data_IF_557443085555
#
_entry.id   IF_557443085555
#
_cell.length_a   1.000
_cell.length_b   1.000
_cell.length_c   1.000
_cell.angle_alpha   90.00
_cell.angle_beta   90.00
_cell.angle_gamma   90.00
#
_symmetry.space_group_name_H-M   'P 1'
#
loop_
_entity.id
_entity.type
_entity.pdbx_description
1 polymer ?
#
# COMPACT_ATOMS: atom_id res chain seq x y z
N UNK A 1 32.64 57.05 -20.28
CA UNK A 1 34.23 56.88 -19.75
C UNK A 1 34.22 56.60 -18.36
N UNK A 2 32.83 57.18 -17.61
CA UNK A 2 33.40 57.57 -16.08
C UNK A 2 32.26 57.12 -15.24
N UNK A 3 32.10 56.03 -15.27
CA UNK A 3 30.98 55.32 -13.89
C UNK A 3 31.84 54.02 -13.24
N UNK A 4 32.96 53.76 -13.36
CA UNK A 4 33.32 52.54 -13.24
C UNK A 4 33.89 52.36 -12.21
N UNK A 5 34.32 53.98 -11.15
CA UNK A 5 35.58 53.95 -9.98
C UNK A 5 34.29 53.96 -8.82
N UNK A 6 33.09 53.09 -8.37
CA UNK A 6 32.26 53.40 -7.34
C UNK A 6 32.67 52.19 -6.41
N UNK A 7 33.60 51.12 -6.64
CA UNK A 7 34.04 50.67 -6.04
C UNK A 7 35.10 50.66 -4.56
N UNK A 8 35.56 51.72 -5.23
CA UNK A 8 36.33 52.63 -4.04
C UNK A 8 36.13 54.07 -3.75
N UNK A 9 34.92 53.85 -3.70
CA UNK A 9 34.51 55.54 -3.51
C UNK A 9 34.83 55.90 -1.68
N UNK A 10 34.62 54.51 -0.97
CA UNK A 10 34.76 55.00 0.38
C UNK A 10 36.03 54.72 1.07
N UNK A 11 36.74 56.32 1.32
CA UNK A 11 37.97 56.03 1.54
C UNK A 11 38.51 54.92 2.90
N UNK A 12 37.39 54.77 3.75
CA UNK A 12 37.64 53.80 5.07
C UNK A 12 37.75 52.15 4.40
N UNK A 13 37.78 51.90 3.25
CA UNK A 13 37.22 50.37 2.77
C UNK A 13 39.06 50.69 2.03
N UNK A 14 39.34 51.78 0.87
CA UNK A 14 40.32 52.14 0.64
C UNK A 14 41.59 51.89 1.74
N UNK A 15 41.63 52.61 2.64
CA UNK A 15 42.55 52.55 3.61
C UNK A 15 42.26 50.96 4.58
N UNK A 16 41.76 50.24 4.19
CA UNK A 16 41.64 48.92 4.97
C UNK A 16 42.29 48.27 3.78
N UNK A 17 41.91 48.55 2.54
CA UNK A 17 43.05 47.71 1.41
C UNK A 17 44.20 48.17 1.53
N UNK A 18 44.93 49.04 1.63
CA UNK A 18 46.17 49.58 2.19
C UNK A 18 46.83 48.93 3.44
N UNK A 19 45.96 48.80 4.28
CA UNK A 19 46.70 47.86 5.65
C UNK A 19 46.99 46.90 5.44
N UNK A 20 45.50 46.05 4.68
CA UNK A 20 46.22 44.35 4.17
C UNK A 20 47.76 44.60 3.31
N UNK A 21 47.78 45.26 2.49
CA UNK A 21 48.94 45.43 1.09
C UNK A 21 50.17 45.22 2.70
N UNK A 22 49.86 46.57 3.39
CA UNK A 22 51.33 46.62 4.51
C UNK A 22 51.37 45.76 5.05
N UNK A 23 50.62 44.70 5.56
CA UNK A 23 50.62 43.52 6.22
C UNK A 23 51.23 42.57 5.44
N UNK A 24 51.44 42.04 3.81
CA UNK A 24 52.10 41.27 2.86
C UNK A 24 53.29 42.11 2.80
N UNK A 25 53.44 43.36 2.66
CA UNK A 25 54.74 44.09 2.56
C UNK A 25 55.49 43.66 4.22
N UNK A 26 55.22 43.84 4.93
CA UNK A 26 55.48 43.69 5.86
C UNK A 26 55.88 41.77 6.22
N UNK A 27 55.19 41.02 5.95
CA UNK A 27 55.32 39.80 6.05
C UNK A 27 56.47 39.44 5.21
N UNK A 28 56.73 39.90 3.79
CA UNK A 28 57.58 39.49 3.14
C UNK A 28 59.12 40.19 3.66
N UNK A 29 59.26 41.74 4.07
CA UNK A 29 60.02 42.30 4.77
C UNK A 29 60.37 41.26 5.77
N UNK A 30 59.55 40.58 6.67
CA UNK A 30 60.36 40.03 7.95
C UNK A 30 60.66 38.69 7.60
N UNK A 31 60.30 37.66 5.93
CA UNK A 31 60.84 36.47 5.89
C UNK A 31 62.23 35.89 5.51
N UNK A 32 62.81 36.68 5.33
CA UNK A 32 64.57 36.35 5.62
C UNK A 32 64.98 36.68 6.51
N UNK A 33 64.90 36.84 7.76
CA UNK A 33 64.76 37.14 8.83
C UNK A 33 63.99 36.16 9.88
N UNK A 34 63.19 35.54 9.41
CA UNK A 34 62.80 34.73 10.14
C UNK A 34 63.42 33.52 9.54
N UNK A 35 63.24 33.13 8.22
CA UNK A 35 64.25 31.92 8.00
C UNK A 35 65.97 31.72 8.19
N UNK A 36 66.52 32.72 8.34
CA UNK A 36 67.89 33.06 9.67
C UNK A 36 67.59 32.29 10.90
N UNK A 37 66.83 32.95 11.36
CA UNK A 37 67.09 32.95 12.68
C UNK A 37 66.08 31.37 13.37
N UNK A 38 65.06 30.73 12.78
CA UNK A 38 64.71 29.57 12.83
C UNK A 38 65.72 28.25 12.05
N UNK A 39 66.67 28.56 11.20
CA UNK A 39 67.62 27.63 10.90
C UNK A 39 68.98 27.62 11.84
N UNK A 40 69.02 28.79 12.44
CA UNK A 40 70.04 29.16 13.17
C UNK A 40 69.35 28.43 14.88
N UNK A 41 67.96 28.28 15.36
CA UNK A 41 67.66 27.73 16.40
C UNK A 41 67.58 26.04 15.59
N UNK A 42 67.34 25.57 14.40
CA UNK A 42 67.17 24.21 13.96
C UNK A 42 68.90 23.59 14.34
N UNK A 43 69.57 24.40 14.23
CA UNK A 43 71.17 24.08 13.96
C UNK A 43 71.75 23.97 15.68
N UNK A 44 71.02 24.88 16.78
CA UNK A 44 71.79 24.38 18.26
C UNK A 44 70.47 23.71 18.74
N UNK A 45 69.45 23.01 18.33
CA UNK A 45 68.79 21.59 19.04
C UNK A 45 70.05 20.77 18.41
N UNK A 46 69.95 20.85 17.26
CA UNK A 46 71.12 19.41 16.99
C UNK A 46 70.45 18.37 15.87
N UNK A 47 70.87 17.60 15.72
CA UNK A 47 71.16 16.61 14.77
C UNK A 47 69.74 15.10 15.37
N UNK A 48 68.71 15.32 14.58
CA UNK A 48 67.18 14.23 15.16
C UNK A 48 67.58 13.17 15.00
N UNK A 49 66.58 12.33 15.39
CA UNK A 49 66.87 10.67 14.97
C UNK A 49 66.48 10.65 13.21
N UNK A 50 67.50 9.85 12.84
CA UNK A 50 67.16 9.56 11.04
C UNK A 50 66.18 8.11 11.04
N UNK A 51 66.12 7.65 12.48
CA UNK A 51 65.98 6.28 11.92
C UNK A 51 64.24 6.22 12.77
N UNK A 52 63.46 6.67 13.27
CA UNK A 52 62.76 7.23 14.14
C UNK A 52 61.43 7.61 12.87
N UNK A 53 60.37 5.88 12.95
CA UNK A 53 59.17 6.23 12.25
C UNK A 53 58.39 7.10 13.32
N UNK A 54 58.11 8.58 12.93
CA UNK A 54 57.15 9.14 14.07
C UNK A 54 55.90 9.29 13.04
N UNK A 55 55.47 8.66 12.72
CA UNK A 55 53.92 8.49 11.95
C UNK A 55 52.96 8.97 12.86
N UNK A 56 52.69 9.05 14.01
CA UNK A 56 51.90 9.29 14.72
C UNK A 56 52.35 10.25 16.03
N UNK A 57 52.47 11.70 16.09
CA UNK A 57 52.85 12.54 17.22
C UNK A 57 51.79 12.20 18.46
N UNK A 58 50.68 11.82 18.45
CA UNK A 58 50.16 11.59 19.69
C UNK A 58 50.58 10.21 20.50
N UNK A 59 51.71 9.58 20.13
CA UNK A 59 52.81 8.75 21.00
C UNK A 59 53.79 9.66 21.26
N UNK A 60 54.10 10.08 22.36
CA UNK A 60 55.95 10.89 21.85
C UNK A 60 56.68 10.16 22.21
N UNK A 61 58.60 10.50 22.04
CA UNK A 61 59.35 9.60 21.50
C UNK A 61 59.93 8.42 22.08
N UNK A 62 59.97 7.38 21.15
CA UNK A 62 60.72 5.86 21.90
C UNK A 62 61.94 6.25 21.73
N UNK A 63 62.25 7.59 21.74
CA UNK A 63 64.32 7.49 21.71
C UNK A 63 64.90 8.78 21.64
N UNK A 64 65.61 8.47 22.70
CA UNK A 64 66.39 9.52 23.45
C UNK A 64 67.07 10.84 22.70
N UNK A 65 66.93 10.99 20.75
CA UNK A 65 67.71 11.82 20.11
C UNK A 65 66.30 12.63 20.03
N UNK A 66 64.76 12.12 19.36
CA UNK A 66 63.73 12.80 19.71
C UNK A 66 63.73 13.66 20.83
N UNK A 67 63.84 13.21 22.22
CA UNK A 67 63.55 13.86 23.26
C UNK A 67 64.15 15.09 23.70
N UNK A 68 65.44 14.86 23.10
CA UNK A 68 66.30 15.95 22.89
C UNK A 68 66.02 16.82 22.23
N UNK A 69 65.67 16.90 21.03
CA UNK A 69 64.53 17.57 20.15
C UNK A 69 63.85 17.93 20.40
N UNK A 70 63.10 17.62 21.36
CA UNK A 70 61.37 18.01 21.59
C UNK A 70 62.14 19.07 22.86
N UNK A 71 62.89 18.31 24.23
CA UNK A 71 63.52 19.62 25.02
C UNK A 71 64.39 20.75 24.14
N UNK A 72 64.77 20.73 23.05
CA UNK A 72 65.14 21.94 22.16
C UNK A 72 64.27 22.94 22.08
N UNK A 73 62.50 22.05 21.32
CA UNK A 73 61.85 23.15 20.57
C UNK A 73 61.30 24.04 22.10
N UNK A 74 61.47 22.93 23.38
CA UNK A 74 60.16 23.54 24.00
C UNK A 74 61.20 24.65 24.87
N UNK A 75 62.65 24.52 25.03
CA UNK A 75 62.78 25.35 25.33
C UNK A 75 63.34 26.51 25.15
N UNK A 76 62.62 26.79 23.28
CA UNK A 76 63.02 28.06 22.79
C UNK A 76 61.40 28.19 22.88
N UNK A 77 60.40 27.85 22.94
CA UNK A 77 59.19 28.13 22.90
C UNK A 77 58.63 29.15 24.52
N UNK A 78 58.16 30.49 24.00
CA UNK A 78 57.92 31.08 25.01
C UNK A 78 57.44 30.57 26.22
N UNK A 79 55.85 29.51 25.76
CA UNK A 79 54.67 29.09 26.83
C UNK A 79 55.30 27.59 27.03
N UNK A 80 56.35 27.24 26.76
CA UNK A 80 56.79 25.54 26.55
C UNK A 80 55.25 24.73 26.46
N UNK A 81 54.83 25.17 25.22
CA UNK A 81 53.71 24.62 24.31
C UNK A 81 53.32 24.79 23.19
N UNK A 82 54.50 23.74 22.46
CA UNK A 82 54.81 23.84 21.10
C UNK A 82 53.16 22.97 20.57
N UNK A 83 53.07 23.33 19.26
CA UNK A 83 51.91 23.29 18.42
C UNK A 83 52.55 21.62 17.53
N UNK A 84 52.40 20.26 18.60
CA UNK A 84 52.60 19.47 17.94
C UNK A 84 52.29 18.83 16.61
N UNK A 85 50.76 19.12 16.70
CA UNK A 85 49.98 18.43 15.44
C UNK A 85 50.28 19.58 14.10
N UNK A 86 51.49 20.74 13.55
CA UNK A 86 50.97 21.12 12.65
C UNK A 86 52.69 20.71 12.08
N UNK A 87 53.39 20.35 13.05
CA UNK A 87 54.91 19.29 12.30
C UNK A 87 54.72 17.93 12.05
N UNK A 88 55.36 17.79 11.26
CA UNK A 88 55.85 16.17 10.93
C UNK A 88 57.40 16.23 11.44
N UNK A 89 57.80 15.33 12.75
CA UNK A 89 58.59 14.97 13.27
C UNK A 89 59.82 14.39 12.47
N UNK A 90 59.30 13.39 11.45
CA UNK A 90 60.43 12.89 10.73
C UNK A 90 61.42 13.91 9.66
N UNK A 91 60.32 14.58 9.70
CA UNK A 91 60.97 16.03 8.30
C UNK A 91 62.16 17.20 9.62
N UNK A 92 61.88 16.90 11.11
CA UNK A 92 63.10 17.69 11.98
C UNK A 92 64.13 17.76 11.67
N UNK A 93 64.74 16.59 10.76
CA UNK A 93 66.46 16.11 10.45
C UNK A 93 67.03 17.74 9.70
N UNK A 94 65.89 17.67 8.38
CA UNK A 94 66.46 18.00 7.21
C UNK A 94 65.71 19.33 6.87
N UNK A 95 64.76 19.84 7.62
CA UNK A 95 63.70 20.60 7.49
C UNK A 95 63.55 21.84 8.54
N UNK A 96 64.33 22.68 8.52
CA UNK A 96 64.41 23.93 9.71
C UNK A 96 62.60 24.60 10.09
N UNK A 97 61.59 24.14 8.77
CA UNK A 97 60.29 24.82 8.84
C UNK A 97 59.34 23.78 9.80
N UNK A 98 59.75 22.45 9.79
CA UNK A 98 58.83 21.62 10.02
C UNK A 98 59.08 21.74 12.20
N UNK A 99 59.91 22.45 12.53
CA UNK A 99 60.80 23.08 13.94
C UNK A 99 59.46 24.58 13.76
N UNK A 100 59.83 24.87 12.99
CA UNK A 100 58.86 26.91 12.99
C UNK A 100 57.48 26.38 12.87
N UNK A 101 57.11 25.54 12.50
CA UNK A 101 55.62 25.13 12.58
C UNK A 101 55.20 24.34 14.40
N UNK A 102 56.20 24.61 15.16
CA UNK A 102 56.14 24.31 16.45
C UNK A 102 55.70 25.77 17.20
N UNK A 103 56.02 26.69 16.41
CA UNK A 103 55.56 27.75 17.02
C UNK A 103 54.48 28.43 16.64
N UNK A 104 53.75 27.86 15.52
CA UNK A 104 52.51 28.06 15.27
C UNK A 104 51.00 27.90 16.36
N UNK A 105 50.11 28.49 16.04
CA UNK A 105 48.90 28.40 16.62
C UNK A 105 48.48 26.61 16.51
N UNK A 106 47.78 26.01 17.57
CA UNK A 106 47.36 24.51 17.28
C UNK A 106 46.76 23.68 16.01
N UNK A 107 46.12 24.88 15.37
CA UNK A 107 45.14 24.40 14.27
C UNK A 107 45.91 25.48 12.95
N UNK A 108 45.09 24.73 11.62
CA UNK A 108 45.19 25.39 10.30
C UNK A 108 46.39 25.40 9.67
N UNK A 109 47.16 25.11 9.97
CA UNK A 109 49.36 25.37 9.97
C UNK A 109 49.75 23.71 9.61
N UNK A 110 49.15 23.47 9.85
CA UNK A 110 50.11 21.06 9.21
C UNK A 110 50.17 21.39 7.60
N UNK A 111 49.38 22.00 7.15
CA UNK A 111 49.73 21.65 5.45
C UNK A 111 50.67 22.95 4.39
N UNK A 112 50.84 24.09 5.61
CA UNK A 112 51.34 24.91 5.20
C UNK A 112 53.52 24.76 5.25
N UNK A 113 53.23 24.88 3.60
CA UNK A 113 55.04 24.21 3.16
C UNK A 113 56.27 24.91 3.86
N UNK A 114 56.29 26.45 3.90
CA UNK A 114 57.24 27.09 3.98
C UNK A 114 57.16 28.69 5.13
N UNK A 115 57.57 29.44 5.22
CA UNK A 115 57.53 31.35 5.31
C UNK A 115 56.90 31.94 4.26
N UNK A 116 56.86 31.34 2.91
CA UNK A 116 56.00 31.98 1.78
C UNK A 116 55.08 31.67 1.84
N UNK A 117 54.42 30.22 2.08
CA UNK A 117 53.04 29.97 1.98
C UNK A 117 52.64 30.38 3.62
N UNK A 118 52.91 30.69 4.19
CA UNK A 118 52.47 31.49 5.57
C UNK A 118 51.52 32.63 5.25
N UNK A 119 50.69 32.67 6.23
CA UNK A 119 49.91 33.79 6.46
C UNK A 119 50.83 35.26 6.98
N UNK A 120 50.55 36.36 7.06
CA UNK A 120 51.71 37.15 7.91
C UNK A 120 51.08 37.02 9.82
N UNK A 121 49.73 35.93 10.10
CA UNK A 121 49.23 36.17 11.67
C UNK A 121 50.64 34.97 11.91
N UNK A 122 50.59 33.68 11.19
CA UNK A 122 51.43 32.84 11.10
C UNK A 122 53.19 33.21 11.75
N UNK A 123 53.51 33.98 10.42
CA UNK A 123 54.82 35.00 10.65
C UNK A 123 54.78 35.06 12.15
N UNK A 124 54.18 36.38 12.46
CA UNK A 124 54.08 36.76 13.78
C UNK A 124 53.70 36.04 14.77
N UNK A 125 52.91 34.95 14.86
CA UNK A 125 53.39 33.92 15.62
C UNK A 125 54.26 32.98 16.25
N UNK A 126 55.19 32.82 14.66
CA UNK A 126 56.13 32.12 15.13
C UNK A 126 56.94 33.12 15.74
N UNK A 127 57.37 34.55 15.25
CA UNK A 127 58.06 35.16 16.64
C UNK A 127 57.92 35.47 17.73
N UNK A 128 56.28 35.80 18.09
CA UNK A 128 55.71 35.73 19.43
C UNK A 128 55.96 34.42 20.37
N UNK A 129 55.92 33.72 19.95
CA UNK A 129 55.90 31.83 20.39
C UNK A 129 57.51 31.46 20.58
N UNK A 130 58.47 32.14 19.65
CA UNK A 130 59.91 31.59 19.75
C UNK A 130 60.97 32.39 20.25
N UNK A 131 61.79 32.30 21.56
CA UNK A 131 61.99 33.16 22.36
C UNK A 131 63.33 33.88 21.63
N UNK A 132 63.45 33.19 20.78
CA UNK A 132 65.12 33.79 20.24
C UNK A 132 64.98 35.00 19.42
N UNK A 133 63.74 35.25 18.63
CA UNK A 133 63.30 36.42 18.20
C UNK A 133 62.88 37.67 19.40
N UNK A 134 62.14 36.83 20.35
CA UNK A 134 62.10 38.26 21.30
C UNK A 134 63.49 38.61 22.38
N UNK A 135 64.47 37.59 21.87
CA UNK A 135 65.58 38.46 22.62
C UNK A 135 65.88 39.39 21.54
N UNK A 136 65.65 39.69 20.21
CA UNK A 136 65.83 40.23 19.80
C UNK A 136 65.46 41.88 18.99
N UNK A 137 63.85 41.22 19.42
CA UNK A 137 63.00 42.19 19.10
C UNK A 137 62.56 43.30 20.07
N UNK A 138 62.58 42.30 21.73
CA UNK A 138 61.56 42.93 22.48
C UNK A 138 62.54 42.53 23.98
N UNK A 139 63.70 42.87 24.16
CA UNK A 139 64.65 43.14 25.33
C UNK A 139 63.87 43.37 26.44
N UNK A 140 63.21 43.81 26.17
CA UNK A 140 62.31 44.08 27.71
C UNK A 140 61.35 43.23 28.42
N UNK A 141 61.31 42.36 27.56
CA UNK A 141 60.26 40.99 28.19
C UNK A 141 60.33 40.60 29.43
N UNK A 142 61.98 40.84 29.43
CA UNK A 142 62.48 39.81 30.71
C UNK A 142 62.47 40.71 31.85
N UNK A 143 62.23 41.56 32.27
CA UNK A 143 62.48 42.69 33.20
C UNK A 143 61.40 42.34 33.99
N UNK A 144 61.60 42.32 35.45
CA UNK A 144 60.66 41.41 36.39
C UNK A 144 59.56 42.68 37.01
N UNK A 145 59.92 43.72 36.78
CA UNK A 145 58.87 44.96 37.72
C UNK A 145 58.49 45.96 36.47
N UNK A 146 57.69 47.22 36.62
CA UNK A 146 56.22 47.03 36.29
C UNK A 146 56.00 47.93 34.62
N UNK A 147 54.92 48.71 34.38
CA UNK A 147 54.40 47.87 33.41
C UNK A 147 55.02 47.92 31.95
N UNK A 148 55.39 46.60 31.48
CA UNK A 148 56.29 46.66 30.39
C UNK A 148 55.70 47.30 28.78
N UNK A 149 56.62 47.98 28.14
CA UNK A 149 56.32 48.87 27.39
C UNK A 149 55.82 47.56 26.05
N UNK A 150 54.70 47.50 25.29
CA UNK A 150 54.06 46.19 24.81
C UNK A 150 54.70 46.32 23.95
N UNK A 151 55.17 45.09 23.94
CA UNK A 151 56.28 44.47 22.71
C UNK A 151 56.08 44.39 21.77
N UNK A 152 56.23 45.44 20.23
CA UNK A 152 56.29 45.50 19.19
C UNK A 152 55.94 44.96 18.06
N UNK A 153 56.00 43.44 18.47
CA UNK A 153 55.69 42.45 17.73
C UNK A 153 53.65 41.90 18.33
N UNK A 154 53.34 42.43 19.43
CA UNK A 154 52.47 42.13 19.74
C UNK A 154 51.01 43.37 19.31
N UNK A 155 51.58 44.05 19.39
CA UNK A 155 51.25 45.51 18.32
C UNK A 155 51.25 45.15 17.01
N UNK A 156 51.99 44.67 16.56
CA UNK A 156 51.52 44.20 14.89
C UNK A 156 50.81 43.22 15.18
N UNK A 157 50.52 42.31 15.93
CA UNK A 157 49.63 41.08 15.48
C UNK A 157 48.30 41.41 16.04
N UNK A 158 48.13 42.59 16.84
CA UNK A 158 46.81 43.37 16.89
C UNK A 158 46.22 44.09 15.79
N UNK A 159 47.25 44.91 15.00
CA UNK A 159 47.19 45.38 13.86
C UNK A 159 46.71 43.89 12.53
N UNK A 160 47.56 43.39 12.78
CA UNK A 160 46.67 41.98 11.78
C UNK A 160 45.37 41.51 12.08
N UNK A 161 44.86 41.40 13.28
CA UNK A 161 43.62 40.68 13.82
C UNK A 161 42.92 42.15 13.72
N UNK A 162 43.09 43.81 13.85
CA UNK A 162 42.33 44.40 13.53
C UNK A 162 42.26 44.41 11.79
N UNK A 163 43.07 44.47 11.04
CA UNK A 163 42.39 44.39 9.96
C UNK A 163 42.12 43.11 9.18
N UNK A 164 42.27 42.06 9.54
CA UNK A 164 41.93 40.65 8.66
C UNK A 164 40.74 40.53 9.89
N UNK A 165 40.02 40.69 10.67
CA UNK A 165 38.87 40.26 11.09
C UNK A 165 37.77 41.28 11.33
N UNK A 166 38.25 42.66 10.93
CA UNK A 166 36.97 43.44 10.20
C UNK A 166 36.24 43.41 9.39
N UNK A 167 35.22 43.35 10.82
CA UNK A 167 33.35 43.11 10.33
C UNK A 167 32.93 44.13 8.69
N UNK A 168 33.88 45.23 8.51
CA UNK A 168 33.36 46.01 8.07
C UNK A 168 34.00 46.16 6.70
N UNK A 169 34.80 45.79 6.90
CA UNK A 169 36.64 45.96 5.73
C UNK A 169 37.12 47.26 5.80
N UNK A 170 36.59 48.15 6.86
CA UNK A 170 36.62 49.92 6.96
C UNK A 170 38.11 50.08 8.12
N UNK A 171 38.80 51.46 7.53
CA UNK A 171 40.03 51.61 8.66
C UNK A 171 39.83 53.25 8.32
N UNK A 172 40.00 53.71 10.05
CA UNK A 172 39.89 55.32 10.02
C UNK A 172 41.51 55.91 9.13
N UNK A 173 41.88 56.80 8.63
CA UNK A 173 42.65 57.74 8.51
C UNK A 173 43.85 57.87 9.50
N UNK A 174 43.38 57.57 10.97
CA UNK A 174 44.46 57.84 12.20
C UNK A 174 44.62 56.37 12.56
N UNK A 175 43.88 55.31 11.86
CA UNK A 175 43.89 53.78 12.42
C UNK A 175 45.33 53.41 11.41
N UNK A 176 44.74 53.91 10.02
CA UNK A 176 45.75 53.58 8.88
C UNK A 176 47.02 54.05 8.92
N UNK A 177 47.39 55.44 10.02
CA UNK A 177 48.62 55.98 9.74
C UNK A 177 49.53 55.64 11.02
N UNK A 178 48.86 54.97 11.85
CA UNK A 178 49.19 54.23 13.17
C UNK A 178 49.51 52.70 12.67
N UNK A 179 48.84 52.04 11.65
CA UNK A 179 49.44 51.02 11.47
C UNK A 179 51.00 51.18 10.53
N UNK A 180 50.84 52.27 9.74
CA UNK A 180 51.67 52.31 9.29
C UNK A 180 53.45 52.52 9.88
N UNK A 181 52.87 53.24 11.00
CA UNK A 181 54.37 53.62 11.82
C UNK A 181 54.76 52.65 12.53
N UNK A 182 53.63 51.73 13.28
CA UNK A 182 54.04 50.58 13.63
C UNK A 182 54.25 49.14 13.13
N UNK A 183 53.89 49.04 11.87
CA UNK A 183 54.89 48.11 10.82
C UNK A 183 56.46 48.73 10.61
N UNK A 184 56.56 49.82 10.19
CA UNK A 184 57.52 50.74 9.84
C UNK A 184 58.82 50.39 10.76
N UNK A 185 58.60 50.61 12.05
CA UNK A 185 58.77 50.81 13.26
C UNK A 185 59.79 49.32 13.80
N UNK A 186 59.10 48.31 13.08
CA UNK A 186 59.25 47.24 13.41
C UNK A 186 60.30 46.49 12.68
N UNK A 187 60.21 46.81 11.09
CA UNK A 187 61.25 46.50 10.83
C UNK A 187 62.66 47.71 10.20
N UNK A 188 62.36 48.91 10.89
CA UNK A 188 63.23 49.94 11.00
C UNK A 188 64.24 49.76 12.17
N UNK A 189 63.56 49.54 13.54
CA UNK A 189 64.42 50.27 14.65
C UNK A 189 64.87 48.48 15.22
N UNK A 190 64.90 47.95 14.48
CA UNK A 190 65.38 46.60 15.11
C UNK A 190 67.02 46.08 14.50
N UNK A 191 68.13 46.22 15.38
CA UNK A 191 69.23 45.94 15.25
C UNK A 191 69.11 45.49 14.10
N UNK A 192 68.32 44.09 14.22
CA UNK A 192 68.63 43.08 13.17
C UNK A 192 68.22 43.00 11.99
N UNK A 193 67.03 44.01 11.87
CA UNK A 193 66.43 44.17 10.77
C UNK A 193 66.46 45.05 9.70
N UNK A 194 67.41 46.22 10.47
CA UNK A 194 68.01 47.35 9.62
C UNK A 194 69.22 47.07 8.73
N UNK A 195 69.37 45.90 9.10
CA UNK A 195 70.81 45.49 8.09
C UNK A 195 70.19 44.58 6.94
N UNK A 196 68.75 44.15 7.04
CA UNK A 196 68.15 43.23 6.04
C UNK A 196 67.85 44.23 5.16
N UNK A 197 68.73 43.95 3.50
CA UNK A 197 68.09 44.36 2.22
C UNK A 197 66.61 44.23 1.75
N UNK A 198 65.85 43.31 2.65
CA UNK A 198 64.78 42.80 2.18
C UNK A 198 63.77 43.41 2.92
N UNK A 199 63.68 43.66 4.48
CA UNK A 199 63.24 44.34 5.55
C UNK A 199 63.63 45.85 5.22
N UNK A 200 64.56 46.25 4.29
CA UNK A 200 64.92 47.74 4.18
C UNK A 200 64.01 48.49 2.90
N UNK A 201 63.51 47.33 1.91
CA UNK A 201 62.71 46.96 0.47
C UNK A 201 61.59 47.42 0.80
N UNK A 202 60.81 47.01 2.18
CA UNK A 202 59.92 46.57 2.61
C UNK A 202 59.82 47.98 3.50
N UNK A 203 60.30 48.71 4.22
CA UNK A 203 60.11 50.41 4.76
C UNK A 203 59.95 51.06 3.80
N UNK A 204 60.64 51.06 2.95
CA UNK A 204 60.28 51.92 1.12
C UNK A 204 59.37 51.57 1.16
N UNK A 205 58.77 50.51 0.55
CA UNK A 205 57.59 50.18 0.18
C UNK A 205 56.32 50.49 0.93
N UNK A 206 56.12 50.30 2.20
CA UNK A 206 55.40 51.00 3.20
C UNK A 206 55.41 52.58 3.44
N UNK A 207 56.31 53.47 3.33
CA UNK A 207 56.59 54.93 3.17
C UNK A 207 55.89 55.35 1.83
N UNK A 208 56.12 54.53 1.11
CA UNK A 208 55.33 54.39 -0.71
C UNK A 208 53.62 54.83 -0.12
N UNK A 209 53.29 53.72 0.09
CA UNK A 209 52.02 53.23 0.15
C UNK A 209 51.06 54.14 1.00
N UNK A 210 51.94 54.78 2.23
CA UNK A 210 52.00 55.72 3.00
C UNK A 210 51.72 57.11 2.58
N UNK A 211 52.50 57.87 1.49
CA UNK A 211 52.53 59.15 0.77
C UNK A 211 51.63 58.99 -0.49
N UNK A 212 51.55 57.64 -1.04
CA UNK A 212 50.44 57.70 -2.56
C UNK A 212 48.93 56.89 -2.15
N UNK A 213 48.54 57.73 -3.32
CA UNK A 213 47.33 56.94 -3.55
C UNK A 213 47.83 55.76 -4.41
N UNK A 214 47.56 54.64 -3.59
CA UNK A 214 47.36 52.83 -4.15
C UNK A 214 47.34 53.64 -5.65
N UNK A 215 48.56 52.99 -6.68
CA UNK A 215 47.95 52.46 -7.97
C UNK A 215 47.16 51.55 -7.81
N UNK A 216 45.90 52.25 -7.51
CA UNK A 216 45.00 51.46 -7.48
C UNK A 216 43.95 50.81 -8.65
N UNK A 217 44.76 51.52 -9.73
CA UNK A 217 44.22 51.25 -11.71
C UNK A 217 44.69 49.80 -11.77
N UNK A 218 46.04 49.70 -11.65
CA UNK A 218 46.37 48.32 -11.99
C UNK A 218 45.80 47.04 -10.99
N UNK A 219 45.45 47.31 -9.73
CA UNK A 219 45.01 46.25 -8.63
C UNK A 219 43.18 46.62 -9.16
N UNK A 220 42.41 47.36 -9.75
CA UNK A 220 41.22 47.52 -10.19
C UNK A 220 40.89 47.21 -11.25
N UNK A 221 41.93 47.14 -12.23
CA UNK A 221 41.94 46.24 -13.35
C UNK A 221 42.12 45.12 -13.32
N UNK A 222 43.00 44.40 -12.85
CA UNK A 222 43.02 42.82 -12.16
C UNK A 222 41.84 42.41 -11.25
N UNK A 223 41.39 43.04 -10.37
CA UNK A 223 40.25 42.86 -9.93
C UNK A 223 38.76 42.92 -11.42
N UNK A 224 38.89 44.13 -11.79
CA UNK A 224 37.59 43.81 -12.96
C UNK A 224 37.84 42.62 -14.09
N UNK A 225 39.19 42.23 -14.32
CA UNK A 225 39.50 41.02 -15.09
C UNK A 225 38.90 39.59 -14.14
N UNK A 226 39.13 39.61 -12.99
CA UNK A 226 38.70 38.50 -11.85
C UNK A 226 36.98 38.19 -12.22
N UNK A 227 36.34 39.67 -11.81
CA UNK A 227 34.86 39.48 -12.26
C UNK A 227 34.55 39.30 -13.43
N UNK A 228 35.15 39.02 -14.58
CA UNK A 228 34.63 38.82 -16.17
C UNK A 228 34.99 37.65 -15.76
N UNK A 229 36.09 36.79 -15.35
CA UNK A 229 36.34 35.14 -15.43
C UNK A 229 35.35 34.74 -14.36
N UNK A 230 34.86 35.37 -13.58
CA UNK A 230 33.84 34.46 -12.49
C UNK A 230 32.31 34.63 -13.28
N UNK A 231 31.77 36.12 -14.02
CA UNK A 231 30.85 35.72 -15.02
C UNK A 231 31.05 35.01 -16.40
N UNK A 232 32.10 34.45 -16.56
CA UNK A 232 32.62 33.61 -17.83
C UNK A 232 31.91 32.49 -17.16
N UNK A 233 33.00 32.30 -16.04
CA UNK A 233 32.57 30.87 -15.19
C UNK A 233 31.16 30.50 -14.84
N UNK A 234 30.66 31.41 -14.44
CA UNK A 234 29.05 31.34 -14.08
C UNK A 234 28.43 31.24 -15.34
N UNK A 235 28.35 32.07 -16.34
CA UNK A 235 27.71 32.14 -17.64
C UNK A 235 28.09 30.31 -18.20
N UNK A 236 29.00 29.88 -18.11
CA UNK A 236 29.77 28.64 -18.93
C UNK A 236 28.77 27.34 -17.75
N UNK A 237 29.31 27.21 -16.57
CA UNK A 237 28.24 26.56 -15.83
C UNK A 237 26.51 26.80 -15.77
N UNK A 238 26.45 27.59 -15.93
CA UNK A 238 24.56 27.75 -16.26
C UNK A 238 24.14 26.79 -17.72
N UNK A 239 25.17 27.33 -18.46
CA UNK A 239 25.09 26.60 -19.94
C UNK A 239 25.04 25.14 -19.63
N UNK A 240 26.16 24.43 -18.99
CA UNK A 240 26.58 23.22 -18.58
C UNK A 240 25.36 22.68 -18.35
N UNK A 241 25.08 23.08 -17.21
CA UNK A 241 24.09 22.51 -16.51
C UNK A 241 22.50 22.82 -17.01
N UNK A 242 21.85 23.38 -17.92
CA UNK A 242 21.08 23.20 -18.83
C UNK A 242 21.01 22.43 -19.49
N UNK A 243 21.97 22.27 -20.69
CA UNK A 243 22.41 21.13 -21.63
C UNK A 243 22.07 19.49 -21.06
N UNK A 244 22.87 19.86 -19.99
CA UNK A 244 23.16 18.66 -19.24
C UNK A 244 21.68 17.94 -18.59
N UNK A 245 21.24 19.38 -18.01
CA UNK A 245 19.59 18.51 -17.41
C UNK A 245 18.54 18.52 -18.78
N UNK A 246 18.50 18.75 -19.84
CA UNK A 246 17.83 18.75 -21.01
C UNK A 246 18.53 17.33 -21.47
N UNK A 247 19.37 17.24 -21.52
CA UNK A 247 19.59 15.24 -22.24
C UNK A 247 19.23 14.66 -21.31
N UNK A 248 19.27 14.73 -19.87
CA UNK A 248 18.90 13.95 -19.11
C UNK A 248 17.45 13.83 -18.65
N UNK A 249 16.69 14.52 -19.11
CA UNK A 249 15.18 14.75 -19.12
C UNK A 249 14.91 14.08 -20.62
N UNK A 250 15.29 13.71 -21.71
CA UNK A 250 15.25 13.72 -22.98
C UNK A 250 15.67 12.11 -23.10
N UNK A 251 16.41 11.49 -22.26
CA UNK A 251 16.61 9.62 -22.31
C UNK A 251 15.57 9.47 -20.97
N UNK A 252 15.19 10.32 -20.24
CA UNK A 252 14.08 9.64 -19.70
C UNK A 252 12.98 9.94 -19.77
N UNK A 253 12.26 11.04 -21.04
CA UNK A 253 11.19 10.67 -21.70
C UNK A 253 11.14 9.96 -22.92
N UNK A 254 12.16 9.42 -23.37
CA UNK A 254 12.62 8.66 -24.13
C UNK A 254 12.58 6.76 -23.21
N UNK A 255 12.54 6.84 -22.36
CA UNK A 255 12.74 5.71 -21.14
C UNK A 255 11.44 5.36 -21.13
N UNK A 256 10.56 6.06 -20.78
CA UNK A 256 8.96 6.11 -20.62
C UNK A 256 8.34 5.51 -21.54
N UNK A 257 8.48 6.52 -22.89
CA UNK A 257 8.29 6.17 -24.52
C UNK A 257 8.10 4.60 -24.65
N UNK A 258 9.17 4.04 -24.32
CA UNK A 258 9.18 2.66 -24.54
C UNK A 258 8.67 1.34 -23.73
N UNK A 259 8.56 2.04 -21.88
CA UNK A 259 7.80 1.25 -21.41
C UNK A 259 6.44 1.54 -21.63
N UNK A 260 5.93 2.54 -22.00
CA UNK A 260 4.88 2.59 -22.62
C UNK A 260 4.16 1.74 -23.12
N UNK A 261 4.89 1.68 -24.46
CA UNK A 261 4.88 0.64 -25.54
C UNK A 261 4.69 -0.43 -24.98
N UNK A 262 5.58 -1.17 -23.99
CA UNK A 262 5.67 -2.49 -23.51
C UNK A 262 4.60 -3.07 -22.87
N UNK A 263 4.13 -2.07 -22.17
CA UNK A 263 2.32 -1.96 -21.40
C UNK A 263 1.22 -1.82 -22.73
N UNK A 264 1.40 -1.38 -23.57
CA UNK A 264 0.41 -1.37 -25.13
C UNK A 264 0.43 -2.74 -25.34
N UNK A 265 1.61 -3.57 -25.70
CA UNK A 265 1.62 -4.51 -26.10
C UNK A 265 1.31 -6.25 -25.04
N UNK A 266 1.11 -5.72 -23.77
CA UNK A 266 0.73 -6.49 -23.20
C UNK A 266 -0.33 -6.29 -22.50
N UNK A 267 -1.55 -5.29 -23.14
CA UNK A 267 -2.56 -5.41 -22.51
C UNK A 267 -3.11 -5.76 -24.17
N UNK A 268 -2.78 -5.53 -25.24
CA UNK A 268 -2.79 -5.97 -26.45
C UNK A 268 -3.12 -7.51 -26.33
N UNK A 269 -2.21 -8.07 -25.76
CA UNK A 269 -1.68 -9.70 -25.57
C UNK A 269 -3.12 -10.03 -24.35
N UNK A 270 -2.76 -9.77 -23.51
CA UNK A 270 -3.64 -9.51 -22.38
C UNK A 270 -5.86 -9.36 -23.33
N UNK A 271 -5.99 -8.75 -23.80
CA UNK A 271 -7.07 -8.55 -24.68
C UNK A 271 -7.50 -9.76 -25.71
N UNK A 272 -6.35 -9.92 -26.68
CA UNK A 272 -6.86 -11.45 -27.40
C UNK A 272 -6.85 -12.75 -26.41
N UNK A 273 -6.18 -13.13 -25.73
CA UNK A 273 -6.72 -13.48 -24.74
C UNK A 273 -7.78 -14.20 -23.86
N UNK A 274 -8.22 -12.81 -23.68
CA UNK A 274 -9.46 -12.69 -22.78
C UNK A 274 -10.50 -12.85 -23.92
N UNK A 275 -10.72 -12.63 -25.12
CA UNK A 275 -11.46 -12.80 -26.16
C UNK A 275 -11.09 -13.97 -26.71
N UNK A 276 -10.04 -14.91 -27.18
CA UNK A 276 -9.88 -16.38 -27.17
C UNK A 276 -10.94 -16.91 -25.74
N UNK A 277 -10.37 -16.51 -24.81
CA UNK A 277 -11.28 -17.42 -23.76
C UNK A 277 -12.89 -17.24 -23.72
N UNK A 278 -13.11 -16.19 -23.94
CA UNK A 278 -14.35 -15.32 -24.20
C UNK A 278 -15.24 -16.17 -24.86
N UNK A 279 -14.61 -16.57 -26.15
CA UNK A 279 -14.82 -17.35 -27.53
C UNK A 279 -15.27 -18.76 -27.29
N UNK A 280 -14.32 -19.40 -26.81
CA UNK A 280 -14.38 -20.45 -26.35
C UNK A 280 -15.29 -21.05 -25.22
N UNK A 281 -15.23 -20.12 -24.05
CA UNK A 281 -16.72 -20.40 -22.88
C UNK A 281 -18.11 -20.29 -24.11
N UNK A 282 -18.29 -19.33 -24.92
CA UNK A 282 -19.29 -19.35 -25.60
C UNK A 282 -19.64 -20.47 -26.27
N UNK A 283 -18.81 -20.91 -27.15
CA UNK A 283 -18.69 -21.90 -27.81
C UNK A 283 -19.22 -23.60 -26.90
N UNK A 284 -18.66 -23.38 -25.70
CA UNK A 284 -18.33 -24.60 -24.97
C UNK A 284 -20.53 -24.58 -24.48
N UNK A 285 -20.93 -23.20 -23.92
CA UNK A 285 -22.49 -22.82 -23.79
C UNK A 285 -23.54 -23.01 -24.68
N UNK A 286 -23.01 -22.91 -25.98
CA UNK A 286 -23.98 -23.09 -27.03
C UNK A 286 -24.08 -24.58 -27.32
N UNK A 287 -22.63 -25.33 -26.93
CA UNK A 287 -22.94 -26.94 -27.39
C UNK A 287 -23.73 -27.36 -26.05
N UNK A 288 -23.17 -27.10 -24.70
CA UNK A 288 -24.00 -27.60 -23.63
C UNK A 288 -25.72 -27.36 -23.51
N UNK A 289 -26.08 -26.05 -23.81
CA UNK A 289 -27.41 -25.60 -24.40
C UNK A 289 -28.05 -27.11 -25.17
N UNK A 290 -27.34 -27.22 -26.63
CA UNK A 290 -27.61 -27.81 -27.98
C UNK A 290 -27.76 -29.54 -27.47
N UNK A 291 -26.93 -30.00 -26.20
CA UNK A 291 -27.38 -31.33 -25.23
C UNK A 291 -28.07 -31.54 -24.26
N UNK A 292 -28.60 -29.96 -23.65
CA UNK A 292 -29.68 -30.14 -22.48
C UNK A 292 -31.10 -29.81 -23.56
N UNK A 293 -30.68 -29.48 -25.15
CA UNK A 293 -32.37 -29.51 -25.70
C UNK A 293 -32.71 -30.84 -25.81
N UNK A 294 -31.46 -31.67 -26.76
CA UNK A 294 -31.63 -33.36 -26.92
C UNK A 294 -32.16 -34.21 -25.92
N UNK A 295 -31.46 -33.61 -24.58
CA UNK A 295 -31.90 -34.44 -23.40
C UNK A 295 -33.52 -34.47 -23.35
N UNK A 296 -33.82 -33.16 -22.73
CA UNK A 296 -35.39 -32.70 -22.93
C UNK A 296 -36.34 -33.02 -24.05
N UNK A 297 -35.86 -33.68 -25.67
CA UNK A 297 -36.71 -34.14 -26.49
C UNK A 297 -36.80 -35.24 -26.42
N UNK A 298 -35.73 -35.93 -25.90
CA UNK A 298 -35.49 -37.55 -25.71
C UNK A 298 -36.23 -37.76 -24.43
N UNK A 299 -36.29 -36.89 -23.51
CA UNK A 299 -37.55 -37.04 -22.76
C UNK A 299 -38.80 -37.16 -22.91
N UNK A 300 -38.68 -36.36 -23.37
CA UNK A 300 -40.11 -35.82 -23.95
C UNK A 300 -41.03 -37.34 -25.13
N UNK A 301 -40.48 -37.08 -25.69
CA UNK A 301 -40.47 -38.38 -26.52
C UNK A 301 -40.68 -40.44 -25.95
N UNK A 302 -39.86 -40.34 -24.65
CA UNK A 302 -40.15 -41.34 -23.41
C UNK A 302 -41.19 -41.08 -23.18
N UNK A 303 -41.59 -39.79 -22.57
CA UNK A 303 -43.06 -39.58 -21.89
C UNK A 303 -43.95 -39.99 -22.69
N UNK A 304 -44.11 -39.75 -23.95
CA UNK A 304 -45.20 -39.55 -24.96
C UNK A 304 -45.09 -41.11 -25.46
N UNK A 305 -44.16 -41.76 -25.27
CA UNK A 305 -44.20 -43.38 -25.50
C UNK A 305 -45.18 -44.15 -24.21
N UNK A 306 -44.50 -43.74 -23.15
CA UNK A 306 -45.00 -44.76 -21.70
C UNK A 306 -46.47 -43.66 -21.80
N UNK A 307 -46.34 -42.67 -21.85
CA UNK A 307 -48.53 -42.34 -21.83
C UNK A 307 -49.29 -43.15 -22.77
N UNK A 308 -48.70 -43.43 -24.16
CA UNK A 308 -49.41 -44.05 -24.87
C UNK A 308 -49.28 -45.82 -24.45
N UNK A 309 -48.49 -46.14 -23.54
CA UNK A 309 -48.34 -47.94 -23.24
C UNK A 309 -49.34 -47.71 -22.28
N UNK A 310 -49.59 -46.61 -21.00
CA UNK A 310 -50.33 -46.98 -20.09
C UNK A 310 -51.28 -46.51 -20.59
N UNK A 311 -51.67 -46.23 -21.64
CA UNK A 311 -53.28 -45.34 -21.60
C UNK A 311 -53.62 -46.91 -22.51
N UNK A 312 -53.00 -47.14 -23.26
CA UNK A 312 -53.63 -48.45 -24.12
C UNK A 312 -53.62 -50.21 -23.00
N UNK A 313 -52.60 -50.00 -21.61
CA UNK A 313 -53.14 -50.70 -20.54
C UNK A 313 -54.11 -50.69 -19.98
N UNK A 314 -54.47 -49.36 -19.79
CA UNK A 314 -55.93 -49.09 -19.00
C UNK A 314 -57.13 -48.94 -19.82
N UNK A 315 -57.02 -48.56 -21.29
CA UNK A 315 -57.88 -48.95 -21.79
C UNK A 315 -58.47 -50.67 -21.96
N UNK A 316 -57.33 -51.45 -22.48
CA UNK A 316 -57.77 -53.23 -22.14
C UNK A 316 -58.02 -53.56 -20.62
N UNK A 317 -57.51 -52.89 -19.92
CA UNK A 317 -58.05 -53.09 -18.01
C UNK A 317 -59.16 -52.73 -18.37
N UNK A 318 -59.43 -51.80 -18.49
CA UNK A 318 -61.05 -50.97 -18.53
C UNK A 318 -62.30 -52.18 -19.01
N UNK A 319 -61.61 -52.62 -20.61
CA UNK A 319 -62.64 -52.92 -21.20
C UNK A 319 -62.72 -54.42 -20.83
N UNK A 320 -61.83 -54.92 -20.30
CA UNK A 320 -61.78 -56.31 -19.39
C UNK A 320 -62.79 -56.01 -18.14
N UNK A 321 -62.76 -55.30 -17.11
CA UNK A 321 -63.68 -55.02 -16.22
C UNK A 321 -64.66 -54.86 -16.93
N UNK A 322 -65.21 -53.95 -17.72
CA UNK A 322 -66.78 -54.06 -18.51
C UNK A 322 -67.04 -55.50 -18.70
N UNK A 323 -66.28 -55.89 -19.35
CA UNK A 323 -66.56 -57.23 -19.92
C UNK A 323 -67.36 -58.13 -18.71
N UNK A 324 -66.19 -57.91 -17.39
CA UNK A 324 -66.28 -59.56 -16.58
C UNK A 324 -67.81 -58.43 -15.63
N UNK A 325 -67.54 -57.94 -15.31
CA UNK A 325 -69.27 -56.95 -14.96
C UNK A 325 -70.36 -57.01 -15.53
N UNK A 326 -70.23 -57.17 -16.63
CA UNK A 326 -71.28 -57.01 -17.64
C UNK A 326 -71.72 -58.51 -17.83
N UNK A 327 -70.67 -59.57 -17.70
CA UNK A 327 -70.70 -61.33 -17.52
C UNK A 327 -71.53 -61.50 -16.60
N UNK A 328 -71.03 -60.92 -15.24
CA UNK A 328 -71.58 -61.13 -13.52
C UNK A 328 -73.31 -60.56 -13.72
N UNK A 329 -73.53 -59.35 -14.71
CA UNK A 329 -74.54 -58.75 -14.03
C UNK A 329 -75.53 -59.71 -14.97
N UNK A 330 -74.90 -60.70 -16.31
CA UNK A 330 -75.48 -61.14 -17.45
C UNK A 330 -76.15 -62.20 -16.28
N UNK A 331 -75.18 -63.31 -15.85
CA UNK A 331 -75.65 -63.97 -14.67
C UNK A 331 -76.63 -64.17 -13.41
N UNK A 332 -76.09 -63.06 -13.08
CA UNK A 332 -77.19 -62.37 -12.10
C UNK A 332 -78.56 -61.94 -12.58
N UNK A 333 -79.06 -61.86 -13.97
CA UNK A 333 -80.37 -61.63 -14.29
C UNK A 333 -80.89 -62.92 -14.49
N UNK A 334 -79.96 -63.79 -15.05
CA UNK A 334 -80.39 -65.36 -15.16
C UNK A 334 -80.59 -66.08 -14.31
N UNK A 335 -79.73 -65.77 -13.28
CA UNK A 335 -80.37 -66.37 -11.98
C UNK A 335 -81.50 -66.14 -11.44
N UNK A 336 -81.41 -65.07 -10.87
CA UNK A 336 -83.19 -64.10 -11.12
C UNK A 336 -84.09 -64.78 -11.64
N UNK A 337 -84.40 -64.63 -13.34
CA UNK A 337 -85.68 -64.99 -13.97
C UNK A 337 -85.56 -66.44 -13.61
N UNK A 338 -84.50 -67.28 -13.29
CA UNK A 338 -84.78 -68.88 -13.48
C UNK A 338 -85.42 -68.77 -12.12
N UNK A 339 -85.35 -68.15 -10.82
CA UNK A 339 -85.60 -68.42 -9.62
C UNK A 339 -87.30 -67.80 -9.74
N UNK A 340 -86.95 -66.74 -10.59
CA UNK A 340 -88.55 -66.48 -10.71
C UNK A 340 -89.82 -67.19 -11.53
N UNK A 341 -88.88 -68.24 -12.60
CA UNK A 341 -89.55 -68.80 -13.37
C UNK A 341 -89.95 -70.45 -12.41
N UNK A 342 -88.69 -70.86 -11.32
CA UNK A 342 -90.01 -71.49 -10.12
C UNK A 342 -90.81 -71.46 -9.23
N UNK A 343 -90.57 -70.12 -8.70
CA UNK A 343 -91.57 -69.07 -8.17
C UNK A 343 -93.19 -69.38 -8.60
N UNK A 344 -93.32 -69.33 -9.94
CA UNK A 344 -94.28 -69.01 -11.06
C UNK A 344 -94.77 -70.49 -10.87
N UNK A 345 -94.07 -71.62 -10.96
CA UNK A 345 -94.45 -72.49 -11.19
C UNK A 345 -94.61 -73.38 -9.81
N UNK A 346 -93.98 -73.00 -8.81
CA UNK A 346 -94.70 -73.13 -7.11
C UNK A 346 -96.11 -72.57 -7.14
N UNK A 347 -96.53 -71.39 -7.18
CA UNK A 347 -97.61 -70.66 -7.29
C UNK A 347 -98.88 -71.18 -7.68
N UNK A 348 -98.38 -71.72 -9.70
CA UNK A 348 -99.39 -72.49 -10.02
C UNK A 348 -99.57 -73.70 -9.70
N UNK A 349 -98.83 -74.49 -8.87
CA UNK A 349 -98.95 -75.38 -7.94
C UNK A 349 -99.92 -75.34 -6.86
N UNK A 350 -99.59 -74.56 -6.42
CA UNK A 350 -100.82 -73.93 -5.07
C UNK A 350 -102.18 -73.24 -6.05
N UNK A 351 -101.99 -72.77 -6.49
CA UNK A 351 -103.53 -72.14 -7.19
C UNK A 351 -104.20 -73.63 -7.71
N UNK A 352 -103.41 -74.39 -8.49
CA UNK A 352 -104.55 -75.27 -9.07
C UNK A 352 -105.00 -76.35 -7.47
N UNK A 353 -103.52 -76.55 -6.64
CA UNK A 353 -103.97 -77.40 -5.73
C UNK A 353 -105.68 -76.95 -4.74
N UNK A 354 -105.61 -74.80 -4.92
CA UNK A 354 -106.57 -74.48 -4.11
C UNK A 354 -108.07 -74.58 -5.26
N UNK A 355 -107.84 -74.87 -6.22
CA UNK A 355 -108.79 -74.79 -7.36
C UNK A 355 -109.27 -76.46 -6.92
N UNK A 356 -108.16 -77.33 -7.06
CA UNK A 356 -108.86 -78.93 -6.62
C UNK A 356 -109.69 -78.89 -5.33
N UNK A 357 -109.24 -78.43 -4.53
CA UNK A 357 -110.12 -77.91 -3.20
C UNK A 357 -111.65 -77.47 -3.31
N UNK A 358 -111.78 -76.00 -4.19
CA UNK A 358 -112.87 -75.80 -4.25
C UNK A 358 -114.12 -76.74 -5.23
N UNK A 359 -113.02 -77.25 -5.99
CA UNK A 359 -114.25 -78.17 -6.98
C UNK A 359 -114.68 -79.35 -6.19
N UNK A 360 -114.06 -79.88 -5.58
CA UNK A 360 -114.06 -81.11 -4.23
C UNK A 360 -115.04 -80.59 -3.31
N UNK A 361 -115.20 -79.06 -2.49
CA UNK A 361 -116.12 -78.54 -2.00
C UNK A 361 -117.55 -78.48 -3.00
N UNK A 362 -117.54 -78.26 -3.91
CA UNK A 362 -118.98 -77.81 -4.62
C UNK A 362 -119.46 -79.30 -4.99
N UNK A 363 -118.65 -80.40 -5.49
CA UNK A 363 -119.27 -81.40 -5.76
C UNK A 363 -119.75 -82.04 -4.26
N UNK A 364 -119.42 -81.85 -3.21
CA UNK A 364 -119.94 -82.66 -2.05
C UNK A 364 -121.59 -81.40 -1.67
N UNK A 365 -121.40 -80.10 -1.90
CA UNK A 365 -122.58 -79.12 -1.60
C UNK A 365 -123.53 -79.72 -2.79
N UNK A 366 -123.11 -80.21 -3.90
CA UNK A 366 -124.25 -80.31 -5.19
C UNK A 366 -125.26 -82.33 -4.20
N UNK A 367 -124.21 -82.67 -3.99
CA UNK A 367 -124.87 -84.19 -2.95
C UNK A 367 -125.76 -83.65 -2.23
N UNK A 368 -125.21 -82.81 -1.20
CA UNK A 368 -126.31 -82.61 0.16
C UNK A 368 -127.61 -81.85 -0.22
N UNK A 369 -127.79 -80.64 -1.69
CA UNK A 369 -128.69 -80.49 -2.55
C UNK A 369 -130.00 -81.64 -2.83
N UNK A 370 -129.00 -82.65 -3.63
CA UNK A 370 -129.80 -83.36 -4.25
C UNK A 370 -130.84 -84.14 -3.42
N UNK A 371 -129.71 -84.78 -1.82
CA UNK A 371 -130.49 -85.66 -0.80
C UNK A 371 -131.34 -84.94 -0.20
N UNK A 372 -131.21 -83.84 -0.29
CA UNK A 372 -132.45 -82.93 0.43
C UNK A 372 -133.55 -82.38 -0.47
N UNK A 373 -133.77 -82.85 -1.57
CA UNK A 373 -135.00 -82.69 -2.54
C UNK A 373 -135.09 -83.76 -2.81
N UNK A 374 -134.72 -84.78 -2.76
CA UNK A 374 -135.13 -86.58 -2.68
C UNK A 374 -135.77 -86.38 -1.82
N UNK A 375 -135.58 -85.55 -0.36
CA UNK A 375 -136.18 -86.11 1.00
C UNK A 375 -137.49 -85.21 1.16
N UNK A 376 -137.66 -84.09 0.34
CA UNK A 376 -138.49 -83.39 0.35
C UNK A 376 -139.56 -84.06 -0.52
N UNK A 377 -139.58 -84.15 -1.84
CA UNK A 377 -140.47 -84.82 -2.95
C UNK A 377 -140.52 -86.04 -2.21
N UNK A 378 -140.45 -86.61 -1.47
CA UNK A 378 -140.71 -88.18 -1.40
C UNK A 378 -141.97 -88.22 0.09
N UNK A 379 -141.33 -86.80 0.67
CA UNK A 379 -142.65 -85.88 1.81
C UNK A 379 -143.68 -85.76 1.41
N UNK A 380 -143.27 -84.77 0.60
CA UNK A 380 -145.17 -84.44 -0.49
C UNK A 380 -145.84 -85.50 -1.24
N UNK A 381 -144.97 -86.04 -1.56
CA UNK A 381 -145.48 -87.72 -2.25
C UNK A 381 -146.69 -88.30 -1.15
N UNK A 382 -145.76 -88.70 0.29
CA UNK A 382 -147.00 -89.19 1.48
C UNK A 382 -147.83 -88.18 1.79
N UNK A 383 -147.63 -86.82 1.81
CA UNK A 383 -149.00 -86.12 2.24
C UNK A 383 -149.99 -86.39 1.41
N UNK A 384 -149.46 -86.09 0.16
CA UNK A 384 -150.55 -85.98 -0.98
C UNK A 384 -151.59 -87.02 -0.84
N UNK A 385 -151.12 -88.44 -0.54
CA UNK A 385 -151.27 -89.70 -0.48
C UNK A 385 -152.30 -89.53 1.00
N UNK A 386 -152.00 -89.07 1.34
CA UNK A 386 -152.84 -89.49 2.48
C UNK A 386 -153.72 -88.23 2.88
N UNK A 387 -153.80 -86.88 2.37
CA UNK A 387 -154.89 -86.03 1.90
C UNK A 387 -156.25 -87.45 1.09
N UNK A 388 -155.38 -87.49 -0.01
CA UNK A 388 -156.29 -88.33 -0.82
C UNK A 388 -157.19 -89.73 0.12
N UNK A 389 -156.61 -90.49 0.74
CA UNK A 389 -156.85 -90.99 0.99
C UNK A 389 -158.01 -90.75 2.63
N UNK A 390 -158.02 -89.42 3.20
CA UNK A 390 -158.99 -89.47 3.83
C UNK A 390 -160.02 -88.49 3.40
N UNK A 391 -159.59 -87.99 2.40
CA UNK A 391 -160.73 -87.39 1.52
C UNK A 391 -162.28 -88.76 0.89
N UNK A 392 -161.25 -89.40 0.67
CA UNK A 392 -162.20 -90.55 0.18
C UNK A 392 -162.68 -91.49 0.96
N UNK A 393 -162.54 -91.57 2.72
CA UNK A 393 -162.98 -92.47 3.94
C UNK A 393 -164.08 -91.20 4.17
N UNK A 394 -164.16 -89.99 4.30
CA UNK A 394 -165.00 -88.82 4.43
C UNK A 394 -166.38 -89.36 3.63
N UNK A 395 -165.91 -89.29 1.85
CA UNK A 395 -166.83 -89.28 1.40
C UNK A 395 -167.87 -90.62 1.37
N UNK A 396 -167.28 -91.82 1.89
CA UNK A 396 -167.56 -93.70 2.31
C UNK A 396 -168.58 -92.99 3.20
N UNK A 397 -168.09 -92.59 4.28
CA UNK A 397 -168.80 -92.29 5.98
C UNK A 397 -169.93 -91.74 5.56
N UNK A 398 -169.90 -90.43 4.54
CA UNK A 398 -171.51 -89.49 4.48
C UNK A 398 -172.08 -90.08 3.68
N UNK A 399 -171.66 -91.32 2.86
CA UNK A 399 -172.84 -91.73 1.58
C UNK A 399 -173.29 -93.02 2.90
N UNK A 400 -172.56 -93.61 3.64
CA UNK A 400 -173.42 -94.89 4.63
C UNK A 400 -174.44 -94.23 5.86
N UNK A 401 -174.09 -93.10 6.24
CA UNK A 401 -175.30 -92.27 7.01
C UNK A 401 -176.43 -92.02 5.87
N UNK A 402 -176.68 -91.35 4.90
CA UNK A 402 -177.26 -91.59 3.84
C UNK A 402 -178.07 -92.81 3.93
N UNK A 403 -177.68 -93.77 3.84
CA UNK A 403 -178.32 -94.99 3.69
C UNK A 403 -178.64 -95.76 4.71
N UNK A 404 -177.76 -95.14 5.78
CA UNK A 404 -178.65 -95.88 7.71
C UNK A 404 -179.89 -95.37 7.89
N UNK A 405 -180.22 -94.04 7.45
CA UNK A 405 -181.77 -93.30 7.81
C UNK A 405 -183.03 -94.03 6.95
N UNK A 406 -182.63 -94.36 5.75
CA UNK A 406 -183.95 -94.85 4.85
C UNK A 406 -183.96 -96.53 5.17
N UNK A 407 -183.10 -97.50 6.22
CA UNK A 407 -183.21 -98.74 6.62
C UNK A 407 -183.91 -98.73 8.14
N UNK A 408 -184.01 -97.65 8.40
CA UNK A 408 -184.92 -97.56 10.06
C UNK A 408 -186.35 -97.29 9.90
N UNK A 409 -186.52 -97.67 8.49
CA UNK A 409 -187.93 -97.99 8.33
C UNK A 409 -188.24 -99.54 9.22
N UNK A 410 -189.60 -98.72 9.71
CA UNK A 410 -190.61 -100.54 10.15
C UNK A 410 -189.64 -101.27 11.22
N UNK A 411 -190.04 -101.04 12.58
CA UNK A 411 -190.80 -101.84 13.40
C UNK A 411 -190.99 -100.78 14.58
#
# INVERSE_FOLDING_TARGET
MAANTKIFADEETNNWFKACIALSVTKEGLTKFIENTIKKVHAAIGSSCGQCSIEKLMQFPKCQTCDKVKLGIESFHRFNRPSWKNTNAQGWKSNWWQIAKCYLPPTGYAGVSSVQESDFNAVINIMLNCTDFQNHLCPSWFSPLPPKPQCPLEKVRQIGRDVRHSATCKTTVAELQYYFKTLTKLLADSKCLAKDPIANKAVIMLTDLQNDHLPLTEFGNMIQDYKQAIERIKDAAEQEFSEKSKRTLEEGLNKIKEALKDVEQVIQQANSEITAKMTDATSQIEQKKGESVQILYDRAEYCKQKIGAETETLTKSSVKLIKDETKDSVERIQRKMTEATSQIEEKKGESVQTLYGRAEYCKQQIRDVTEALTNSSVQLIKDLTNDSIECIQQTVNDKAKDDYKDNAERE
#
